data_IF_340905761056
#
_entry.id   IF_340905761056
#
_cell.length_a   1.000
_cell.length_b   1.000
_cell.length_c   1.000
_cell.angle_alpha   90.00
_cell.angle_beta   90.00
_cell.angle_gamma   90.00
#
_symmetry.space_group_name_H-M   'P 1'
#
loop_
_entity.id
_entity.type
_entity.pdbx_description
1 polymer ?
#
# COMPACT_ATOMS: atom_id res chain seq x y z
N UNK A 1 0.12 46.54 19.70
CA UNK A 1 0.95 45.60 20.23
C UNK A 1 0.99 44.41 19.75
N UNK A 2 2.22 44.35 18.65
CA UNK A 2 2.65 43.19 17.96
C UNK A 2 1.75 41.45 18.35
N UNK A 3 1.25 40.95 17.59
CA UNK A 3 0.91 39.48 17.96
C UNK A 3 2.04 38.90 17.94
N UNK A 4 2.46 38.27 19.18
CA UNK A 4 3.91 37.70 19.57
C UNK A 4 3.73 36.19 18.66
N UNK A 5 3.73 36.04 17.78
CA UNK A 5 3.94 34.70 16.57
C UNK A 5 4.61 34.03 16.46
N UNK A 6 5.95 34.25 17.82
CA UNK A 6 7.06 32.83 17.67
C UNK A 6 6.11 32.07 18.85
N UNK A 7 5.62 32.65 20.01
CA UNK A 7 4.65 31.65 20.74
C UNK A 7 3.47 30.95 20.07
N UNK A 8 3.20 31.91 19.57
CA UNK A 8 1.71 30.98 19.01
C UNK A 8 2.25 29.94 17.64
N UNK A 9 3.34 30.01 16.97
CA UNK A 9 4.35 29.17 16.45
C UNK A 9 4.73 27.83 17.24
N UNK A 10 5.32 28.39 18.40
CA UNK A 10 5.69 27.40 19.04
C UNK A 10 4.44 26.16 19.82
N UNK A 11 2.87 26.96 20.09
CA UNK A 11 1.90 26.49 20.22
C UNK A 11 1.69 25.42 19.57
N UNK A 12 1.40 25.89 18.27
CA UNK A 12 1.25 25.33 17.00
C UNK A 12 2.24 24.12 16.79
N UNK A 13 3.20 24.13 16.57
CA UNK A 13 4.05 22.71 16.43
C UNK A 13 3.77 21.92 17.79
N UNK A 14 3.58 22.33 18.77
CA UNK A 14 3.36 21.63 19.82
C UNK A 14 2.03 20.66 19.93
N UNK A 15 1.22 21.42 19.52
CA UNK A 15 -0.37 20.74 18.96
C UNK A 15 -0.31 19.65 18.07
N UNK A 16 0.36 20.15 16.94
CA UNK A 16 0.97 18.81 15.88
C UNK A 16 1.64 18.18 16.11
N UNK A 17 2.49 18.23 17.15
CA UNK A 17 3.24 16.61 17.42
C UNK A 17 2.55 15.69 18.27
N UNK A 18 1.81 16.94 18.91
CA UNK A 18 0.70 15.57 20.11
C UNK A 18 -0.62 15.46 19.18
N UNK A 19 -0.99 15.72 18.54
CA UNK A 19 -1.78 15.42 17.89
C UNK A 19 -1.84 14.01 17.42
N UNK A 20 -2.76 13.30 17.56
CA UNK A 20 -3.52 12.00 17.19
C UNK A 20 -4.42 11.73 16.47
N UNK A 21 -4.26 11.39 15.37
CA UNK A 21 -5.92 10.86 14.37
C UNK A 21 -6.77 10.22 15.02
N UNK A 22 -7.61 10.52 15.00
CA UNK A 22 -9.33 9.47 15.66
C UNK A 22 -8.93 8.59 14.57
N UNK A 23 -8.15 7.65 14.91
CA UNK A 23 -8.57 6.13 13.50
C UNK A 23 -10.01 5.60 13.89
N UNK A 24 -11.10 5.69 12.86
CA UNK A 24 -12.06 5.33 13.07
C UNK A 24 -12.52 4.29 11.61
N UNK A 25 -13.11 3.02 11.63
CA UNK A 25 -13.54 1.92 10.67
C UNK A 25 -12.29 1.16 10.75
N UNK A 26 -12.14 -0.14 10.18
CA UNK A 26 -11.55 -1.15 9.85
C UNK A 26 -10.59 -0.93 8.79
N UNK A 27 -9.41 -1.42 9.09
CA UNK A 27 -8.42 -1.06 7.95
C UNK A 27 -8.48 -1.32 6.07
N UNK A 28 -9.36 -2.22 6.61
CA UNK A 28 -10.05 -2.03 4.56
C UNK A 28 -11.81 -2.30 4.75
N UNK A 29 -12.18 -0.87 4.73
CA UNK A 29 -13.58 -0.74 4.22
C UNK A 29 -14.18 -1.39 3.61
N UNK A 30 -15.64 -1.63 4.02
CA UNK A 30 -16.28 -2.31 2.75
C UNK A 30 -16.40 -1.27 1.35
N UNK A 31 -16.46 -2.06 0.39
CA UNK A 31 -16.77 -0.94 -1.31
C UNK A 31 -18.12 -0.68 -1.14
N UNK A 32 -17.84 0.45 -1.50
CA UNK A 32 -18.93 1.74 -1.27
C UNK A 32 -18.99 2.24 -2.92
N UNK A 33 -20.69 2.42 -3.21
CA UNK A 33 -20.74 3.19 -4.47
C UNK A 33 -20.18 4.39 -4.47
N UNK A 34 -19.44 4.88 -5.64
CA UNK A 34 -18.51 6.44 -5.95
C UNK A 34 -19.11 7.66 -5.52
N UNK A 35 -20.47 7.39 -5.48
CA UNK A 35 -21.72 8.69 -5.25
C UNK A 35 -21.73 9.03 -3.81
N UNK A 36 -21.35 7.95 -2.92
CA UNK A 36 -21.34 8.07 -1.71
C UNK A 36 -20.43 9.20 -1.67
N UNK A 37 -19.02 8.99 -1.95
CA UNK A 37 -18.08 9.99 -1.70
C UNK A 37 -18.03 11.64 -1.65
N UNK A 38 -19.39 11.53 -3.31
CA UNK A 38 -20.13 12.59 -3.55
C UNK A 38 -20.40 13.32 -2.84
N UNK A 39 -21.42 12.52 -1.58
CA UNK A 39 -22.62 13.49 -0.69
C UNK A 39 -21.51 13.54 0.04
N UNK A 40 -20.49 13.13 0.69
CA UNK A 40 -19.64 13.42 1.85
C UNK A 40 -19.21 14.56 1.31
N UNK A 41 -18.52 14.77 0.86
CA UNK A 41 -18.16 16.55 -0.26
C UNK A 41 -18.97 17.35 -0.16
N UNK A 42 -20.14 17.32 -0.13
CA UNK A 42 -21.05 18.38 -0.99
C UNK A 42 -21.27 19.50 -0.89
N UNK A 43 -20.66 19.68 1.01
CA UNK A 43 -20.30 20.84 1.63
C UNK A 43 -18.85 21.45 1.59
N UNK A 44 -17.81 20.17 1.01
CA UNK A 44 -16.50 20.85 1.12
C UNK A 44 -16.30 22.11 0.19
N UNK A 45 -15.40 22.62 -0.03
CA UNK A 45 -14.51 23.62 -0.96
C UNK A 45 -14.78 22.84 -2.55
N UNK A 46 -15.42 24.22 -3.08
CA UNK A 46 -15.66 23.90 -4.79
C UNK A 46 -14.83 23.14 -5.24
N UNK A 47 -13.81 23.02 -5.26
CA UNK A 47 -12.55 22.55 -5.91
C UNK A 47 -12.96 21.08 -5.62
N UNK A 48 -13.10 20.55 -3.99
CA UNK A 48 -13.55 18.95 -3.69
C UNK A 48 -14.84 18.78 -4.44
N UNK A 49 -15.69 19.56 -4.24
CA UNK A 49 -17.35 18.88 -4.24
C UNK A 49 -16.91 18.91 -6.79
N UNK A 50 -15.87 19.52 -7.33
CA UNK A 50 -16.12 19.33 -8.41
C UNK A 50 -15.36 18.17 -8.98
N UNK A 51 -14.58 17.94 -8.30
CA UNK A 51 -13.53 16.53 -8.06
C UNK A 51 -14.71 15.42 -8.05
N UNK A 52 -15.31 15.80 -6.76
CA UNK A 52 -15.66 14.68 -6.92
C UNK A 52 -17.19 14.17 -6.90
N UNK A 53 -17.89 15.21 -7.89
CA UNK A 53 -19.24 15.08 -8.64
C UNK A 53 -18.50 14.10 -10.08
N UNK A 54 -17.26 14.22 -10.45
CA UNK A 54 -16.84 13.32 -11.64
C UNK A 54 -15.90 12.34 -11.12
N UNK A 55 -15.55 11.60 -10.23
CA UNK A 55 -15.70 10.37 -10.20
C UNK A 55 -16.46 9.05 -10.64
N UNK A 56 -17.96 9.41 -10.06
CA UNK A 56 -18.50 8.59 -10.65
C UNK A 56 -18.98 8.11 -11.91
N UNK A 57 -18.41 8.91 -12.94
CA UNK A 57 -18.37 9.06 -14.19
C UNK A 57 -17.28 8.10 -15.03
N UNK A 58 -16.30 7.90 -14.30
CA UNK A 58 -14.91 6.90 -14.16
C UNK A 58 -15.08 5.77 -13.34
N UNK A 59 -15.20 5.72 -12.21
CA UNK A 59 -14.92 4.91 -11.13
C UNK A 59 -16.81 4.21 -10.53
N UNK A 60 -16.82 3.36 -10.39
CA UNK A 60 -18.35 2.44 -9.96
C UNK A 60 -18.48 2.88 -8.39
N UNK A 61 -16.95 2.78 -8.00
CA UNK A 61 -17.11 2.23 -6.48
C UNK A 61 -15.79 2.90 -6.47
N UNK A 62 -15.63 2.94 -4.65
CA UNK A 62 -14.15 2.87 -4.46
C UNK A 62 -14.19 1.98 -2.82
N UNK A 63 -13.12 1.89 -1.79
CA UNK A 63 -13.25 1.10 -0.72
C UNK A 63 -12.61 2.31 0.44
N UNK A 64 -12.60 2.43 1.28
CA UNK A 64 -11.98 3.51 2.43
C UNK A 64 -11.01 2.57 2.20
N UNK A 65 -10.16 2.69 2.97
CA UNK A 65 -8.63 2.37 3.90
C UNK A 65 -7.86 3.30 5.08
N UNK A 66 -7.85 2.97 5.87
CA UNK A 66 -7.94 3.48 7.20
C UNK A 66 -6.68 4.32 7.50
N UNK A 67 -6.59 5.69 7.45
CA UNK A 67 -5.51 6.17 7.53
C UNK A 67 -4.37 6.67 8.63
N UNK A 68 -4.15 5.45 8.99
CA UNK A 68 -2.85 5.03 9.81
C UNK A 68 -1.31 5.40 9.40
N UNK A 69 -1.08 6.16 8.11
CA UNK A 69 0.59 5.85 7.58
C UNK A 69 0.46 4.85 7.00
N UNK A 70 0.35 3.57 6.69
CA UNK A 70 0.37 2.25 6.35
C UNK A 70 -0.98 2.38 5.11
N UNK A 71 -1.86 3.17 4.93
CA UNK A 71 -3.22 3.22 4.13
C UNK A 71 -2.24 2.96 2.10
N UNK A 72 -1.69 3.59 2.14
CA UNK A 72 -1.18 3.57 0.68
C UNK A 72 -0.49 2.08 0.78
N UNK A 73 0.49 1.89 0.99
CA UNK A 73 0.69 0.37 1.26
C UNK A 73 -0.55 -0.46 1.31
N UNK A 74 -1.24 -0.37 2.55
CA UNK A 74 -2.30 -1.15 2.39
C UNK A 74 -3.54 -1.48 1.26
N UNK A 75 -3.57 -0.12 0.37
CA UNK A 75 -4.24 -0.25 -0.47
C UNK A 75 -3.77 -0.62 -1.87
N UNK A 76 -2.52 -0.41 -2.06
CA UNK A 76 -1.51 -1.07 -3.09
C UNK A 76 -1.62 -2.78 -3.48
N UNK A 77 -1.46 -3.02 -1.52
CA UNK A 77 -0.94 -4.88 -1.62
C UNK A 77 -2.10 -5.69 -1.63
N UNK A 78 -3.53 -4.65 -1.15
CA UNK A 78 -4.99 -5.70 -0.95
C UNK A 78 -5.01 -5.72 -2.79
N UNK A 79 -5.34 -4.19 -3.48
CA UNK A 79 -5.40 -4.27 -5.22
C UNK A 79 -4.71 -5.39 -5.73
N UNK A 80 -3.67 -5.31 -5.15
CA UNK A 80 -2.70 -6.70 -5.67
C UNK A 80 -3.34 -7.30 -6.00
N UNK A 81 -3.85 -8.42 -4.77
CA UNK A 81 -4.37 -9.69 -4.72
C UNK A 81 -5.88 -9.75 -5.06
N UNK A 82 -6.44 -8.55 -4.84
CA UNK A 82 -7.78 -8.35 -5.13
C UNK A 82 -7.89 -8.56 -6.53
N UNK A 83 -6.77 -8.31 -7.54
CA UNK A 83 -6.89 -8.18 -8.86
C UNK A 83 -6.54 -9.33 -9.12
N UNK A 84 -5.65 -10.28 -8.89
CA UNK A 84 -6.01 -11.62 -8.86
C UNK A 84 -6.56 -12.34 -9.22
N UNK A 85 -7.37 -12.54 -7.22
CA UNK A 85 -8.82 -13.16 -7.75
C UNK A 85 -9.80 -12.62 -8.57
N UNK A 86 -9.97 -11.51 -8.80
CA UNK A 86 -10.55 -10.98 -9.84
C UNK A 86 -10.39 -11.66 -11.50
N UNK A 87 -9.37 -11.66 -12.04
CA UNK A 87 -9.04 -12.63 -13.16
C UNK A 87 -9.51 -13.59 -12.77
N UNK A 88 -9.81 -14.53 -11.92
CA UNK A 88 -10.53 -15.85 -12.28
C UNK A 88 -9.65 -17.11 -12.59
N UNK A 89 -8.44 -17.07 -12.53
CA UNK A 89 -7.38 -17.85 -13.39
C UNK A 89 -6.84 -18.64 -12.07
N UNK A 90 -7.21 -20.14 -11.71
CA UNK A 90 -6.59 -20.40 -10.61
C UNK A 90 -4.74 -20.67 -10.99
N UNK A 91 -4.45 -21.03 -12.51
CA UNK A 91 -3.28 -21.05 -12.41
C UNK A 91 -2.54 -19.63 -12.68
N UNK A 92 -2.59 -18.40 -12.66
CA UNK A 92 -2.48 -17.46 -12.73
C UNK A 92 -2.01 -17.31 -11.03
N UNK A 93 -2.76 -17.52 -10.13
CA UNK A 93 -2.67 -17.09 -8.92
C UNK A 93 -1.30 -18.01 -8.08
N UNK A 94 -2.03 -19.67 -8.85
CA UNK A 94 -0.72 -20.30 -8.44
C UNK A 94 0.97 -20.50 -8.83
N UNK A 95 0.74 -20.06 -10.27
CA UNK A 95 2.17 -19.25 -10.26
C UNK A 95 2.74 -18.06 -9.33
N UNK A 96 1.67 -17.26 -9.41
CA UNK A 96 2.10 -15.89 -8.50
C UNK A 96 2.78 -16.32 -6.96
N UNK A 97 1.70 -17.09 -6.69
CA UNK A 97 2.19 -17.77 -5.22
C UNK A 97 3.84 -18.17 -5.37
N UNK A 98 3.84 -19.49 -6.34
CA UNK A 98 5.40 -19.86 -6.62
C UNK A 98 6.07 -18.47 -7.20
N UNK A 99 5.97 -17.38 -7.70
CA UNK A 99 6.86 -16.42 -8.00
C UNK A 99 7.41 -15.52 -6.65
N UNK A 100 5.67 -14.96 -5.79
CA UNK A 100 6.42 -14.40 -4.44
C UNK A 100 7.46 -14.60 -3.20
N UNK A 101 6.98 -16.78 -3.34
CA UNK A 101 7.91 -17.23 -2.74
C UNK A 101 9.39 -17.52 -3.70
N UNK A 102 9.21 -17.46 -4.56
CA UNK A 102 10.91 -17.51 -5.11
C UNK A 102 11.36 -15.65 -4.94
N UNK A 103 10.48 -14.81 -5.22
CA UNK A 103 11.14 -13.41 -4.89
C UNK A 103 11.24 -13.38 -3.91
N UNK A 104 10.76 -14.10 -2.10
CA UNK A 104 11.92 -13.66 -0.97
C UNK A 104 13.33 -13.70 -1.02
N UNK A 105 13.82 -14.68 -1.83
CA UNK A 105 15.41 -14.68 -1.88
C UNK A 105 15.97 -13.29 -1.94
N UNK A 106 15.02 -12.60 -2.85
CA UNK A 106 15.79 -11.15 -3.01
C UNK A 106 15.91 -10.09 -2.32
N UNK A 107 15.42 -10.33 -1.16
CA UNK A 107 15.15 -9.95 0.15
C UNK A 107 16.92 -10.01 0.77
N UNK A 108 17.01 -11.14 1.14
CA UNK A 108 18.59 -11.30 1.35
C UNK A 108 19.61 -10.78 0.83
N UNK A 109 19.81 -11.41 -0.64
CA UNK A 109 20.60 -10.86 -1.76
C UNK A 109 20.44 -9.91 -2.07
N UNK A 110 19.66 -9.21 -2.09
CA UNK A 110 19.89 -7.40 -2.69
C UNK A 110 19.36 -6.69 -1.62
N UNK A 111 18.54 -6.94 -0.80
CA UNK A 111 17.90 -6.15 0.51
C UNK A 111 19.16 -6.22 1.03
N UNK A 112 19.67 -7.48 1.73
CA UNK A 112 20.59 -7.66 2.63
C UNK A 112 20.02 -7.57 4.21
N UNK A 113 18.77 -8.38 4.19
CA UNK A 113 18.21 -8.20 5.08
C UNK A 113 18.55 -9.77 5.52
N UNK A 114 18.68 -10.05 6.38
CA UNK A 114 18.84 -11.59 7.73
C UNK A 114 17.48 -11.92 7.76
N UNK A 115 17.13 -13.57 7.02
CA UNK A 115 16.28 -14.26 7.00
C UNK A 115 15.25 -13.71 8.14
N UNK A 116 15.89 -14.66 9.54
CA UNK A 116 14.95 -14.14 10.70
C UNK A 116 14.35 -13.40 10.78
N UNK A 117 14.60 -11.90 9.78
CA UNK A 117 14.14 -10.34 10.33
C UNK A 117 12.79 -10.62 9.57
N UNK A 118 13.02 -11.21 8.00
CA UNK A 118 12.08 -11.05 6.96
C UNK A 118 10.77 -12.15 6.72
N UNK A 119 11.57 -13.33 6.95
CA UNK A 119 10.83 -14.33 7.23
C UNK A 119 9.27 -14.50 7.60
N UNK A 120 9.04 -14.37 8.93
CA UNK A 120 7.75 -14.19 9.52
C UNK A 120 6.77 -13.20 8.19
N UNK A 121 7.53 -11.97 8.00
CA UNK A 121 6.79 -11.18 7.35
C UNK A 121 6.34 -11.79 6.25
N UNK A 122 7.14 -12.49 5.80
CA UNK A 122 7.15 -12.81 3.64
C UNK A 122 5.92 -14.11 3.99
N UNK A 123 6.23 -15.40 5.12
CA UNK A 123 5.44 -16.30 5.81
C UNK A 123 4.12 -16.08 5.45
N UNK A 124 3.20 -14.49 6.58
CA UNK A 124 1.91 -14.18 6.46
C UNK A 124 1.77 -14.26 4.62
N UNK A 125 2.45 -13.26 4.34
CA UNK A 125 1.99 -13.02 2.75
C UNK A 125 1.59 -14.34 1.75
N UNK A 126 3.16 -15.02 1.80
CA UNK A 126 2.74 -16.69 1.21
C UNK A 126 1.41 -17.05 2.08
N UNK A 127 1.17 -17.46 2.91
CA UNK A 127 -0.13 -18.15 3.67
C UNK A 127 -0.89 -17.55 3.01
N UNK A 128 -1.23 -16.23 3.06
CA UNK A 128 -2.33 -15.46 2.55
C UNK A 128 -2.99 -15.78 1.15
N UNK A 129 -1.55 -15.92 0.06
CA UNK A 129 -1.35 -16.21 -1.23
C UNK A 129 -2.34 -17.85 -1.59
N UNK A 130 -1.46 -18.33 -0.28
CA UNK A 130 -1.90 -20.11 -0.09
C UNK A 130 -3.00 -20.10 -0.35
N UNK A 131 -3.88 -19.85 1.02
CA UNK A 131 -5.60 -19.51 1.21
C UNK A 131 -6.15 -19.30 -0.33
N UNK A 132 -5.78 -18.03 -0.84
CA UNK A 132 -6.53 -17.62 -1.55
C UNK A 132 -6.59 -18.99 -3.05
N UNK A 133 -5.35 -18.88 -3.41
CA UNK A 133 -5.15 -20.12 -4.50
C UNK A 133 -5.77 -21.58 -4.11
N UNK A 134 -5.95 -21.67 -2.92
CA UNK A 134 -7.10 -23.35 -1.98
C UNK A 134 -8.49 -22.62 -2.64
N UNK A 135 -8.51 -21.12 -2.32
CA UNK A 135 -10.29 -21.13 -2.61
C UNK A 135 -10.87 -20.18 -3.96
N UNK A 136 -10.02 -20.55 -5.10
CA UNK A 136 -10.03 -19.82 -6.11
C UNK A 136 -11.59 -20.12 -7.03
N UNK A 137 -11.83 -21.23 -6.37
CA UNK A 137 -13.35 -22.50 -6.96
C UNK A 137 -14.70 -21.38 -6.79
N UNK A 138 -14.08 -20.74 -5.49
CA UNK A 138 -15.25 -19.59 -5.23
C UNK A 138 -14.03 -18.09 -4.93
N UNK A 139 -14.59 -17.41 -5.83
CA UNK A 139 -13.63 -16.04 -5.53
C UNK A 139 -14.31 -15.18 -5.02
N UNK A 140 -15.70 -15.62 -3.88
CA UNK A 140 -16.28 -14.77 -2.79
C UNK A 140 -15.86 -15.36 -1.84
N UNK A 141 -15.08 -16.34 -1.43
CA UNK A 141 -14.55 -16.96 -0.56
C UNK A 141 -13.13 -16.47 -0.56
N UNK A 142 -12.67 -16.61 -1.59
CA UNK A 142 -10.95 -16.07 -1.70
C UNK A 142 -11.42 -14.50 -1.56
N UNK A 143 -12.10 -13.19 -1.77
CA UNK A 143 -12.36 -12.05 -1.24
C UNK A 143 -12.49 -11.86 0.18
N UNK A 144 -13.13 -13.12 0.80
CA UNK A 144 -13.27 -12.65 2.07
C UNK A 144 -11.99 -13.19 2.92
N UNK A 145 -11.42 -14.17 2.51
CA UNK A 145 -9.79 -14.57 3.29
C UNK A 145 -8.97 -13.52 3.11
N UNK A 146 -9.22 -12.29 2.03
CA UNK A 146 -8.04 -11.56 1.79
C UNK A 146 -8.39 -10.15 2.94
N UNK A 147 -9.99 -10.58 2.73
CA UNK A 147 -10.53 -9.14 3.46
C UNK A 147 -10.37 -9.28 4.72
N UNK A 148 -10.45 -10.33 5.70
CA UNK A 148 -10.27 -10.72 6.80
C UNK A 148 -8.83 -10.83 7.23
N UNK A 149 -8.01 -11.17 6.64
CA UNK A 149 -6.45 -10.78 7.06
C UNK A 149 -5.98 -9.72 6.49
N UNK A 150 -6.94 -8.66 5.67
CA UNK A 150 -6.07 -7.28 5.76
C UNK A 150 -7.13 -6.47 7.01
N UNK A 151 -7.76 -6.60 7.59
CA UNK A 151 -8.34 -6.56 8.54
C UNK A 151 -7.76 -7.06 10.02
N UNK A 152 -7.08 -7.71 10.38
CA UNK A 152 -6.69 -8.55 11.21
C UNK A 152 -5.51 -7.91 11.58
N UNK A 153 -4.73 -6.76 12.51
CA UNK A 153 -3.90 -5.64 12.54
C UNK A 153 -2.59 -6.55 12.30
N UNK A 154 -2.17 -7.80 12.89
CA UNK A 154 -0.86 -8.25 12.94
C UNK A 154 -0.61 -8.98 11.86
N UNK A 155 -1.79 -9.69 10.91
CA UNK A 155 -1.37 -10.39 9.68
C UNK A 155 -1.19 -8.72 8.88
N UNK A 156 -2.39 -8.33 8.83
CA UNK A 156 -2.02 -7.05 7.92
C UNK A 156 -0.83 -6.13 7.88
N UNK A 157 -0.77 -5.90 9.13
CA UNK A 157 1.33 -4.98 9.60
C UNK A 157 2.05 -6.40 9.00
N UNK A 158 2.13 -7.00 9.12
CA UNK A 158 3.25 -8.67 8.59
C UNK A 158 3.35 -8.81 6.99
N UNK A 159 2.05 -8.90 6.63
CA UNK A 159 2.37 -8.56 4.95
C UNK A 159 2.77 -7.01 4.23
N UNK A 160 1.81 -5.80 5.01
CA UNK A 160 2.10 -4.52 4.52
C UNK A 160 4.04 -4.80 4.66
N UNK A 161 4.91 -5.26 6.27
CA UNK A 161 6.33 -5.09 6.22
C UNK A 161 6.98 -5.95 5.05
N UNK A 162 6.45 -6.95 4.26
CA UNK A 162 6.55 -7.87 3.72
C UNK A 162 6.85 -6.95 2.52
N UNK A 163 5.87 -6.29 2.10
CA UNK A 163 5.66 -5.48 1.12
C UNK A 163 6.73 -4.32 0.57
N UNK A 164 7.13 -3.43 2.10
CA UNK A 164 8.21 -2.33 2.07
C UNK A 164 9.41 -3.44 1.97
N UNK A 165 9.80 -4.40 2.62
CA UNK A 165 10.99 -4.90 1.91
C UNK A 165 11.33 -5.08 0.48
N UNK A 166 10.47 -5.49 -0.23
CA UNK A 166 10.66 -5.93 -1.54
C UNK A 166 10.16 -4.28 -2.58
N UNK A 167 9.82 -3.29 -1.79
CA UNK A 167 9.94 -2.12 -2.51
C UNK A 167 11.37 -1.49 -2.23
N UNK A 168 11.83 -1.67 -1.02
CA UNK A 168 13.38 -1.40 -0.69
C UNK A 168 14.83 -1.62 -1.34
N UNK A 169 14.10 -3.28 -1.55
CA UNK A 169 15.00 -4.20 -1.84
C UNK A 169 14.78 -3.48 -3.76
N UNK A 170 13.89 -3.32 -4.27
CA UNK A 170 13.84 -2.81 -5.42
C UNK A 170 14.82 -1.63 -5.95
N UNK A 171 14.41 -0.73 -4.81
CA UNK A 171 15.20 0.36 -4.84
C UNK A 171 16.77 0.36 -4.84
N UNK A 172 17.12 -0.49 -3.49
CA UNK A 172 18.53 -0.31 -3.92
C UNK A 172 19.37 -1.17 -5.23
N UNK A 173 18.49 -1.85 -5.86
CA UNK A 173 19.30 -2.85 -6.77
C UNK A 173 18.93 -1.29 -7.85
N UNK A 174 18.19 -0.49 -7.81
CA UNK A 174 17.87 0.34 -9.16
C UNK A 174 18.76 2.00 -8.86
N UNK A 175 19.46 1.75 -7.36
CA UNK A 175 19.49 3.31 -6.60
C UNK A 175 20.64 4.06 -7.70
N UNK A 176 21.38 3.75 -8.46
CA UNK A 176 21.59 4.96 -9.47
C UNK A 176 20.89 5.23 -10.39
N UNK A 177 19.75 5.01 -10.98
CA UNK A 177 18.81 5.62 -11.62
C UNK A 177 17.72 6.09 -11.05
N UNK A 178 17.87 6.44 -9.43
CA UNK A 178 16.58 6.79 -8.45
C UNK A 178 16.98 8.03 -7.50
N UNK A 179 18.57 8.06 -7.45
CA UNK A 179 19.44 8.91 -6.33
C UNK A 179 19.34 10.15 -6.27
N UNK A 180 19.03 10.74 -7.98
CA UNK A 180 18.79 12.16 -7.78
C UNK A 180 17.46 12.23 -7.37
N UNK A 181 16.28 11.45 -7.28
CA UNK A 181 14.98 12.06 -6.07
C UNK A 181 14.79 11.59 -5.08
N UNK A 182 15.81 11.48 -4.34
CA UNK A 182 15.49 11.24 -2.89
C UNK A 182 16.40 12.46 -2.48
N UNK A 183 15.70 13.13 -1.46
CA UNK A 183 16.59 14.24 -0.11
C UNK A 183 17.52 13.55 0.62
N UNK A 184 17.64 12.24 0.95
CA UNK A 184 17.91 12.18 2.15
C UNK A 184 19.01 11.75 2.16
N UNK A 185 20.40 12.81 2.87
CA UNK A 185 21.60 12.58 2.96
C UNK A 185 22.10 11.24 3.41
N UNK A 186 22.87 10.79 2.32
CA UNK A 186 23.25 9.53 1.98
C UNK A 186 23.12 8.53 1.17
N UNK A 187 21.83 9.23 0.44
CA UNK A 187 21.34 8.73 -0.89
C UNK A 187 19.98 7.52 -0.85
N UNK A 188 20.29 6.75 -1.73
CA UNK A 188 18.76 5.36 -1.66
C UNK A 188 18.85 4.78 -0.01
N UNK A 189 19.89 4.66 0.25
CA UNK A 189 20.16 3.68 1.27
C UNK A 189 19.74 3.87 2.58
N UNK A 190 19.64 5.18 3.15
CA UNK A 190 18.96 5.94 4.03
C UNK A 190 17.65 6.19 3.88
N UNK A 191 16.98 6.84 2.84
CA UNK A 191 15.62 7.10 2.44
C UNK A 191 14.96 5.45 2.81
N UNK A 192 15.45 4.45 1.77
CA UNK A 192 14.78 3.16 2.26
C UNK A 192 14.99 2.84 3.77
N UNK A 193 15.83 2.75 4.46
CA UNK A 193 15.87 2.85 6.08
C UNK A 193 14.59 3.73 7.00
N UNK A 194 14.56 5.08 6.20
CA UNK A 194 14.26 6.42 7.15
C UNK A 194 12.53 6.30 6.40
N UNK A 195 12.28 6.17 5.77
CA UNK A 195 11.39 6.19 4.75
C UNK A 195 10.02 5.07 4.48
N UNK A 196 10.96 3.68 3.66
CA UNK A 196 10.43 2.88 3.09
C UNK A 196 9.91 1.42 4.25
N UNK A 197 11.03 1.02 5.42
CA UNK A 197 10.88 0.77 5.93
C UNK A 197 10.43 0.83 6.95
N UNK A 198 10.22 2.32 7.38
CA UNK A 198 10.09 2.82 8.60
C UNK A 198 8.22 2.48 8.92
N UNK A 199 7.72 1.77 9.78
CA UNK A 199 6.02 1.60 10.26
C UNK A 199 5.41 2.82 9.79
N UNK A 200 4.21 2.73 10.03
CA UNK A 200 3.10 3.84 10.40
C UNK A 200 3.91 5.10 9.23
N UNK A 201 4.55 4.97 8.35
CA UNK A 201 4.85 5.77 7.29
C UNK A 201 4.62 5.69 6.13
N UNK A 202 4.15 6.93 5.59
CA UNK A 202 3.11 7.13 4.52
C UNK A 202 4.16 6.48 3.26
N UNK A 203 2.94 5.81 2.19
CA UNK A 203 4.06 5.07 0.83
C UNK A 203 4.24 6.84 0.27
N UNK A 204 5.48 7.18 0.01
CA UNK A 204 5.61 8.40 -1.11
C UNK A 204 6.28 8.11 -2.03
N UNK A 205 5.80 8.86 -3.66
CA UNK A 205 6.20 8.20 -5.27
C UNK A 205 7.38 7.29 -5.43
N UNK A 206 8.39 7.91 -4.97
CA UNK A 206 9.42 6.39 -4.85
C UNK A 206 8.97 5.32 -4.63
N UNK A 207 8.40 5.23 -2.88
CA UNK A 207 8.03 4.06 -2.60
C UNK A 207 6.57 3.36 -3.41
N UNK A 208 5.82 4.06 -4.01
CA UNK A 208 4.46 3.11 -5.35
C UNK A 208 5.84 2.91 -6.37
N UNK A 209 6.48 3.87 -6.91
CA UNK A 209 7.08 3.47 -8.09
C UNK A 209 7.64 1.74 -7.57
N UNK A 210 8.63 1.79 -6.81
CA UNK A 210 9.53 0.61 -6.53
C UNK A 210 8.63 -0.61 -5.59
N UNK A 211 7.13 -0.35 -5.34
CA UNK A 211 6.45 -1.28 -5.09
C UNK A 211 5.86 -2.26 -5.87
N UNK A 212 5.53 -1.20 -7.27
CA UNK A 212 4.99 -1.74 -8.50
C UNK A 212 5.67 -2.46 -9.08
N UNK A 213 7.11 -1.58 -9.30
CA UNK A 213 8.07 -2.23 -10.34
C UNK A 213 8.52 -3.82 -9.40
N UNK A 214 7.97 -3.61 -8.04
CA UNK A 214 9.31 -5.31 -7.23
C UNK A 214 7.94 -6.57 -7.77
N UNK A 215 6.51 -6.01 -7.66
CA UNK A 215 5.29 -6.85 -7.88
C UNK A 215 5.30 -7.00 -9.03
N UNK A 216 5.25 -6.27 -9.88
CA UNK A 216 4.98 -6.18 -11.40
C UNK A 216 5.58 -6.46 -12.30
N UNK A 217 7.11 -5.74 -12.50
CA UNK A 217 7.74 -5.99 -13.56
C UNK A 217 8.83 -6.95 -13.31
N UNK A 218 8.92 -7.66 -12.03
CA UNK A 218 9.51 -9.02 -12.19
C UNK A 218 8.44 -9.77 -12.34
N UNK A 219 7.11 -9.83 -13.02
CA UNK A 219 6.62 -10.95 -13.20
C UNK A 219 6.50 -11.30 -14.67
N UNK A 220 6.28 -12.31 -15.14
CA UNK A 220 5.65 -12.48 -16.60
C UNK A 220 4.29 -11.84 -16.79
N UNK A 221 4.20 -11.53 -18.29
CA UNK A 221 2.89 -10.49 -17.93
C UNK A 221 1.46 -10.70 -17.33
N UNK A 222 1.54 -10.42 -16.46
CA UNK A 222 -0.05 -10.05 -15.84
C UNK A 222 -0.36 -8.88 -16.69
N UNK A 223 -1.35 -8.89 -17.75
CA UNK A 223 -1.98 -7.94 -18.01
C UNK A 223 -3.04 -7.60 -17.25
N UNK A 224 -2.41 -6.25 -16.03
CA UNK A 224 -2.90 -5.38 -15.89
C UNK A 224 -3.95 -4.14 -16.32
N UNK A 225 -4.95 -4.26 -16.41
CA UNK A 225 -5.80 -3.60 -17.38
C UNK A 225 -5.71 -2.39 -17.65
N UNK A 226 -5.02 -1.87 -18.30
CA UNK A 226 -3.86 -0.77 -19.07
C UNK A 226 -4.63 0.57 -18.97
N UNK A 227 -5.95 0.69 -17.91
CA UNK A 227 -6.14 2.01 -17.72
C UNK A 227 -7.32 1.71 -16.31
N UNK A 228 -6.71 0.90 -15.30
CA UNK A 228 -7.33 1.89 -14.07
C UNK A 228 -6.01 1.66 -13.26
N UNK A 229 -5.51 2.79 -13.21
CA UNK A 229 -4.10 3.21 -12.32
C UNK A 229 -4.95 3.39 -10.54
N UNK A 230 -4.86 2.64 -9.82
CA UNK A 230 -5.08 2.80 -8.93
C UNK A 230 -4.80 4.30 -8.02
N UNK A 231 -6.07 4.78 -8.44
CA UNK A 231 -5.80 6.29 -7.80
C UNK A 231 -6.11 6.05 -6.38
N UNK A 232 -5.49 6.01 -5.26
CA UNK A 232 -5.27 6.23 -4.02
C UNK A 232 -5.92 7.84 -3.77
N UNK A 233 -7.05 8.11 -3.29
CA UNK A 233 -7.29 9.30 -3.04
C UNK A 233 -7.37 9.77 -1.51
#
# INVERSE_FOLDING_TARGET
MEPNTQDDLAAQEAAAREYRPKLQGPLIGEKMPSHVITEEYAKADQVYVAKTIALPETYSSYRPVQGDGNCGWRAIGYGYFETLIQQGDVALVQSELQRLTALNQYLSSVGGYDDMVYEPMSEETIELLGDIAANMVDPLTAMSILTNKFNDPNSANSIIYHLRLLAASWLRENAETYEAFTAAEGGIQPYCNDVLERVDREIEHLGIVSLIAALVAKSTPIDFPKRRTIKIL
#
